data_IF_505419371063
#
_entry.id   IF_505419371063
#
_cell.length_a   1.000
_cell.length_b   1.000
_cell.length_c   1.000
_cell.angle_alpha   90.00
_cell.angle_beta   90.00
_cell.angle_gamma   90.00
#
_symmetry.space_group_name_H-M   'P 1'
#
loop_
_entity.id
_entity.type
_entity.pdbx_description
1 polymer ?
#
# COMPACT_ATOMS: atom_id res chain seq x y z
N UNK A 1 6.79 -17.77 -30.40
CA UNK A 1 6.27 -16.65 -29.44
C UNK A 1 4.72 -17.29 -29.54
N UNK A 2 4.23 -17.39 -28.16
CA UNK A 2 2.74 -17.60 -27.74
C UNK A 2 2.37 -16.27 -26.79
N UNK A 3 2.10 -15.83 -27.63
CA UNK A 3 1.04 -14.86 -27.27
C UNK A 3 -0.23 -15.03 -26.40
N UNK A 4 -0.17 -14.85 -25.03
CA UNK A 4 -1.74 -15.16 -23.96
C UNK A 4 -2.32 -13.41 -23.99
N UNK A 5 -3.66 -13.75 -24.86
CA UNK A 5 -4.34 -12.74 -24.55
C UNK A 5 -4.80 -12.11 -23.28
N UNK A 6 -5.02 -10.86 -23.36
CA UNK A 6 -5.40 -10.24 -21.78
C UNK A 6 -7.01 -11.13 -21.18
N UNK A 7 -6.88 -11.88 -20.54
CA UNK A 7 -7.85 -12.50 -19.89
C UNK A 7 -8.85 -11.05 -18.57
N UNK A 8 -9.66 -11.10 -18.84
CA UNK A 8 -10.67 -10.57 -17.63
C UNK A 8 -10.43 -11.58 -16.60
N UNK A 9 -10.75 -11.03 -14.98
CA UNK A 9 -10.88 -11.52 -13.94
C UNK A 9 -12.42 -12.31 -13.86
N UNK A 10 -13.38 -11.16 -14.97
CA UNK A 10 -14.67 -11.14 -14.84
C UNK A 10 -15.35 -11.18 -16.46
N UNK A 11 -16.03 -11.89 -16.45
CA UNK A 11 -16.75 -12.11 -17.99
C UNK A 11 -18.15 -11.98 -17.71
N UNK A 12 -18.70 -11.07 -18.46
CA UNK A 12 -19.78 -10.37 -18.66
C UNK A 12 -20.99 -10.65 -19.98
N UNK A 13 -21.79 -11.48 -20.44
CA UNK A 13 -22.58 -10.99 -21.16
C UNK A 13 -23.11 -10.22 -21.46
N UNK A 14 -23.55 -9.84 -22.92
CA UNK A 14 -23.96 -8.63 -24.02
C UNK A 14 -25.37 -8.58 -23.20
N UNK A 15 -26.20 -9.36 -21.85
CA UNK A 15 -27.06 -8.29 -21.54
C UNK A 15 -26.35 -7.51 -19.86
N UNK A 16 -25.33 -7.70 -19.63
CA UNK A 16 -24.43 -7.34 -18.48
C UNK A 16 -24.45 -8.74 -17.35
N UNK A 17 -24.63 -9.40 -17.43
CA UNK A 17 -24.62 -10.69 -16.74
C UNK A 17 -23.37 -11.05 -16.57
N UNK A 18 -22.88 -12.12 -15.14
CA UNK A 18 -21.70 -12.80 -14.90
C UNK A 18 -21.90 -13.77 -15.64
N UNK A 19 -21.04 -14.07 -16.48
CA UNK A 19 -21.11 -15.46 -17.06
C UNK A 19 -19.64 -16.09 -16.33
N UNK A 20 -18.58 -15.56 -15.84
CA UNK A 20 -17.59 -16.26 -15.21
C UNK A 20 -17.32 -14.86 -13.94
N UNK A 21 -17.25 -15.35 -12.73
CA UNK A 21 -16.52 -14.88 -11.20
C UNK A 21 -15.44 -15.32 -11.10
N UNK A 22 -14.30 -14.37 -10.73
CA UNK A 22 -13.27 -15.28 -9.92
C UNK A 22 -13.42 -14.49 -8.84
N UNK A 23 -12.96 -15.20 -8.04
CA UNK A 23 -13.05 -14.71 -6.24
C UNK A 23 -12.22 -13.54 -5.92
N UNK A 24 -12.21 -12.77 -5.72
CA UNK A 24 -11.17 -11.77 -5.33
C UNK A 24 -10.20 -12.26 -3.91
N UNK A 25 -9.39 -12.50 -4.64
CA UNK A 25 -8.24 -12.35 -3.58
C UNK A 25 -7.74 -11.09 -3.68
N UNK A 26 -7.65 -10.28 -2.57
CA UNK A 26 -6.77 -9.31 -2.31
C UNK A 26 -5.32 -9.74 -2.36
N UNK A 27 -4.64 -9.13 -3.39
CA UNK A 27 -3.08 -9.34 -3.71
C UNK A 27 -2.41 -8.58 -2.60
N UNK A 28 -2.10 -10.17 -1.53
CA UNK A 28 -0.65 -10.22 -0.74
C UNK A 28 -0.27 -8.63 0.21
N UNK A 29 -0.56 -7.67 0.52
CA UNK A 29 -0.33 -6.70 0.57
C UNK A 29 -1.41 -5.57 1.56
N UNK A 30 -2.40 -6.45 1.94
CA UNK A 30 -2.84 -5.80 3.38
C UNK A 30 -2.08 -5.86 4.42
N UNK A 31 -1.52 -4.45 4.84
CA UNK A 31 -0.83 -4.38 6.08
C UNK A 31 -2.15 -4.95 7.37
N UNK A 32 -1.53 -6.22 8.54
CA UNK A 32 -1.99 -6.50 9.14
C UNK A 32 -2.28 -4.84 10.47
N UNK A 33 -2.88 -4.91 11.39
CA UNK A 33 -3.41 -4.02 12.14
C UNK A 33 -1.97 -3.51 13.03
N UNK A 34 -1.82 -5.26 13.58
CA UNK A 34 0.02 -4.85 14.07
C UNK A 34 1.17 -4.10 13.11
N UNK A 35 0.91 -4.78 11.83
CA UNK A 35 1.98 -4.10 11.01
C UNK A 35 2.11 -2.38 11.22
N UNK A 36 0.68 -1.96 10.94
CA UNK A 36 0.16 -0.51 11.07
C UNK A 36 0.59 0.25 11.79
N UNK A 37 0.07 -0.51 13.30
CA UNK A 37 0.54 0.02 14.35
C UNK A 37 2.58 0.23 14.63
N UNK A 38 3.02 -0.73 13.87
CA UNK A 38 4.59 -0.63 14.10
C UNK A 38 4.99 0.55 13.41
N UNK A 39 4.37 0.22 11.96
CA UNK A 39 4.98 1.48 11.03
C UNK A 39 4.44 3.02 11.64
N UNK A 40 3.49 2.90 12.40
CA UNK A 40 3.50 4.48 13.31
C UNK A 40 3.99 4.92 14.34
N UNK A 41 4.13 3.62 15.07
CA UNK A 41 4.93 3.80 16.09
C UNK A 41 6.92 4.67 15.80
N UNK A 42 7.37 3.43 14.20
CA UNK A 42 8.66 4.03 14.21
C UNK A 42 8.30 6.23 13.38
N UNK A 43 7.86 6.15 12.69
CA UNK A 43 7.31 7.28 12.01
C UNK A 43 7.63 8.43 13.18
N UNK A 44 6.54 8.25 14.46
CA UNK A 44 6.64 8.72 15.78
C UNK A 44 8.12 9.11 16.00
N UNK A 45 8.65 8.10 16.20
CA UNK A 45 10.56 7.75 16.62
C UNK A 45 11.35 9.19 15.42
N UNK A 46 10.87 8.54 14.52
CA UNK A 46 11.73 9.32 13.54
C UNK A 46 11.88 10.48 13.39
N UNK A 47 9.86 11.42 13.54
CA UNK A 47 10.12 12.80 13.19
C UNK A 47 10.45 13.84 14.56
N UNK A 48 10.28 12.49 15.56
CA UNK A 48 11.03 13.28 17.18
C UNK A 48 12.54 13.83 17.09
N UNK A 49 13.15 11.99 16.27
CA UNK A 49 14.65 12.36 16.11
C UNK A 49 15.17 13.73 15.03
N UNK A 50 14.34 13.77 13.83
CA UNK A 50 14.33 14.81 12.99
C UNK A 50 13.94 16.05 13.43
N UNK A 51 12.68 16.27 14.54
CA UNK A 51 13.02 17.49 15.02
C UNK A 51 14.04 18.01 15.64
N UNK A 52 14.78 17.11 16.69
CA UNK A 52 15.58 17.58 17.35
C UNK A 52 17.07 18.01 16.45
N UNK A 53 17.01 17.13 15.68
CA UNK A 53 18.71 17.42 14.78
C UNK A 53 18.11 18.96 14.10
N UNK A 54 17.06 19.24 13.71
CA UNK A 54 16.66 20.80 13.13
C UNK A 54 16.50 22.06 14.31
N UNK A 55 15.98 21.69 15.09
CA UNK A 55 16.42 22.25 16.59
C UNK A 55 18.41 22.81 16.85
N UNK A 56 18.47 21.74 16.35
CA UNK A 56 20.26 21.84 16.66
C UNK A 56 20.74 22.22 15.64
N UNK A 57 20.37 22.03 14.70
CA UNK A 57 20.56 23.05 13.21
C UNK A 57 20.57 24.47 13.20
N UNK A 58 19.45 24.62 13.74
CA UNK A 58 19.27 26.51 14.00
C UNK A 58 20.19 26.91 14.85
N UNK A 59 20.13 26.08 16.42
CA UNK A 59 20.93 26.89 17.25
C UNK A 59 22.31 26.47 16.72
N UNK A 60 23.16 25.97 15.71
CA UNK A 60 24.25 25.88 14.89
C UNK A 60 24.57 27.24 14.00
N UNK A 61 23.47 27.68 13.83
CA UNK A 61 23.18 28.99 13.10
C UNK A 61 23.51 30.29 13.61
N UNK A 62 22.75 30.11 14.61
CA UNK A 62 22.76 31.91 15.62
C UNK A 62 23.57 32.20 16.04
#
# INVERSE_FOLDING_TARGET
MNSRPFAFDTEFDAAGGVVRSVEFRPMKRAYSPAEVETMIAEARAETRAATLAEIESVQAMA
#
